data_IF_925750730931
#
_entry.id   IF_925750730931
#
_cell.length_a   1.000
_cell.length_b   1.000
_cell.length_c   1.000
_cell.angle_alpha   90.00
_cell.angle_beta   90.00
_cell.angle_gamma   90.00
#
_symmetry.space_group_name_H-M   'P 1'
#
loop_
_entity.id
_entity.type
_entity.pdbx_description
1 polymer ?
#
# COMPACT_ATOMS: atom_id res chain seq x y z
N UNK A 1 -2.75 -1.17 6.19
CA UNK A 1 -1.76 -0.35 6.02
C UNK A 1 -1.50 0.12 5.28
N UNK A 2 -0.57 1.39 5.21
CA UNK A 2 -0.58 2.58 4.64
C UNK A 2 0.56 2.49 3.48
N UNK A 3 1.31 1.40 3.32
CA UNK A 3 2.24 1.90 2.91
C UNK A 3 2.78 1.10 2.00
N UNK A 4 3.15 1.08 0.74
CA UNK A 4 3.90 0.97 0.29
C UNK A 4 5.06 0.79 -0.20
N UNK A 5 5.52 1.83 0.63
CA UNK A 5 7.12 1.85 0.81
C UNK A 5 7.76 0.81 1.76
N UNK A 6 8.62 0.11 1.10
CA UNK A 6 9.18 -1.10 2.28
C UNK A 6 9.86 0.03 3.43
N UNK A 7 9.50 -1.21 4.49
CA UNK A 7 10.04 -0.77 5.80
C UNK A 7 9.33 0.61 6.37
N UNK A 8 8.75 1.28 5.71
CA UNK A 8 7.88 2.53 7.45
C UNK A 8 6.73 2.94 6.60
N UNK A 9 5.50 3.07 7.58
CA UNK A 9 4.04 3.41 7.03
C UNK A 9 4.24 4.58 7.76
N UNK A 10 2.85 5.87 8.12
CA UNK A 10 2.84 6.72 8.00
C UNK A 10 2.77 6.78 10.09
N UNK A 11 3.03 7.98 10.20
CA UNK A 11 2.86 8.16 11.69
C UNK A 11 2.10 9.33 12.16
N UNK A 12 1.79 9.32 13.52
CA UNK A 12 1.06 10.05 14.29
C UNK A 12 1.86 10.88 15.46
N UNK A 13 2.32 11.88 15.39
CA UNK A 13 3.04 12.46 16.59
C UNK A 13 2.13 12.54 17.58
N UNK A 14 2.70 12.60 18.95
CA UNK A 14 2.19 12.49 20.19
C UNK A 14 0.82 14.15 20.46
N UNK A 15 1.34 14.67 19.94
CA UNK A 15 0.16 15.96 19.88
C UNK A 15 -1.27 16.09 18.86
N UNK A 16 -1.15 15.05 17.87
CA UNK A 16 -2.29 14.54 17.25
C UNK A 16 -3.13 13.57 18.14
N UNK A 17 -2.07 12.48 19.00
CA UNK A 17 -2.85 11.99 19.60
C UNK A 17 -3.68 12.10 20.70
N UNK A 18 -5.29 12.78 21.04
CA UNK A 18 -5.78 12.92 21.73
C UNK A 18 -6.12 11.80 22.75
N UNK A 19 -7.05 12.42 23.44
CA UNK A 19 -7.62 11.24 24.07
C UNK A 19 -8.79 10.29 23.42
N UNK A 20 -9.51 10.65 22.77
CA UNK A 20 -10.82 10.43 22.08
C UNK A 20 -10.06 9.79 21.04
N UNK A 21 -8.77 9.65 20.56
CA UNK A 21 -8.09 8.93 19.14
C UNK A 21 -7.86 7.88 20.42
N UNK A 22 -6.88 8.04 21.13
CA UNK A 22 -6.24 7.03 22.08
C UNK A 22 -7.19 5.86 22.63
N UNK A 23 -8.66 6.54 22.78
CA UNK A 23 -9.55 5.15 23.29
C UNK A 23 -10.17 4.93 21.89
N UNK A 24 -10.54 5.34 20.73
CA UNK A 24 -10.79 4.14 19.64
C UNK A 24 -9.62 3.77 19.31
N UNK A 25 -8.95 3.62 19.33
CA UNK A 25 -7.18 2.88 19.35
C UNK A 25 -6.88 2.05 20.30
N UNK A 26 -7.01 2.18 21.31
CA UNK A 26 -6.96 1.47 22.43
C UNK A 26 -5.53 1.32 22.29
N UNK A 27 -4.81 3.07 22.80
CA UNK A 27 -3.86 3.27 23.19
C UNK A 27 -3.51 4.31 24.28
N UNK A 28 -2.36 4.54 24.69
CA UNK A 28 -2.38 5.64 25.71
C UNK A 28 -2.07 6.81 24.60
N UNK A 29 -2.76 8.11 25.14
CA UNK A 29 -2.84 9.26 24.84
C UNK A 29 -1.61 9.82 24.72
N UNK A 30 -1.42 11.00 24.15
CA UNK A 30 -0.17 11.69 24.04
C UNK A 30 1.21 11.01 23.55
N UNK A 31 1.44 9.80 22.84
CA UNK A 31 2.10 9.23 22.60
C UNK A 31 2.67 9.21 20.73
N UNK A 32 3.70 9.47 20.51
CA UNK A 32 4.02 9.02 19.49
C UNK A 32 3.93 7.79 18.62
N UNK A 33 3.53 7.50 17.56
CA UNK A 33 3.05 6.34 16.66
C UNK A 33 3.12 6.29 15.40
N UNK A 34 4.21 5.08 15.21
CA UNK A 34 4.96 4.83 14.04
C UNK A 34 4.47 3.52 13.45
N UNK A 35 3.88 3.01 12.35
CA UNK A 35 3.76 2.23 11.33
C UNK A 35 5.44 1.49 11.98
N UNK A 36 5.03 0.22 12.09
CA UNK A 36 5.87 -1.09 12.65
C UNK A 36 6.45 -1.20 10.89
N UNK A 37 7.73 -1.53 10.62
CA UNK A 37 8.58 -2.03 9.50
C UNK A 37 8.20 -3.16 8.46
N UNK A 38 7.22 -4.16 9.48
CA UNK A 38 6.60 -5.25 8.89
C UNK A 38 5.33 -5.61 9.97
N UNK A 39 4.56 -6.37 9.60
CA UNK A 39 3.75 -6.85 10.94
C UNK A 39 4.32 -8.01 11.82
N UNK A 40 4.05 -7.71 12.94
CA UNK A 40 4.94 -8.65 13.97
C UNK A 40 4.67 -9.81 14.40
N UNK A 41 3.44 -10.50 13.64
CA UNK A 41 3.02 -12.34 13.24
C UNK A 41 3.72 -12.63 11.78
N UNK A 42 4.37 -11.91 10.84
CA UNK A 42 4.49 -12.09 9.87
C UNK A 42 6.58 -12.29 9.75
N UNK A 43 7.14 -13.68 9.52
CA UNK A 43 8.59 -13.52 9.50
C UNK A 43 8.98 -13.66 8.32
N UNK A 44 8.05 -14.57 7.81
CA UNK A 44 8.57 -14.85 6.38
C UNK A 44 7.50 -15.09 5.33
N UNK A 45 7.64 -16.05 4.22
CA UNK A 45 6.66 -16.01 3.30
C UNK A 45 5.81 -17.10 3.81
N UNK A 46 6.17 -17.94 4.53
CA UNK A 46 5.13 -19.46 4.85
C UNK A 46 4.11 -18.55 5.90
N UNK A 47 4.53 -17.43 6.58
CA UNK A 47 3.12 -16.90 7.60
C UNK A 47 2.33 -16.24 7.03
N UNK A 48 2.47 -16.14 5.63
CA UNK A 48 2.00 -15.10 4.53
C UNK A 48 0.58 -15.89 4.15
N UNK A 49 1.03 -17.19 3.96
CA UNK A 49 0.11 -18.48 3.75
C UNK A 49 -0.88 -18.73 4.63
N UNK A 50 -0.35 -19.00 6.08
CA UNK A 50 -1.36 -19.18 7.17
C UNK A 50 -2.10 -18.15 7.04
N UNK A 51 -1.51 -16.42 6.86
CA UNK A 51 -2.57 -15.38 7.45
C UNK A 51 -3.96 -15.44 6.21
N UNK A 52 -3.26 -15.52 4.55
CA UNK A 52 -4.18 -15.84 3.87
C UNK A 52 -5.50 -16.92 4.27
N UNK A 53 -4.88 -18.01 4.60
CA UNK A 53 -5.94 -19.39 4.87
C UNK A 53 -6.83 -18.99 6.20
N UNK A 54 -5.78 -18.33 7.65
CA UNK A 54 -6.95 -17.27 8.26
C UNK A 54 -8.07 -17.01 7.69
N UNK A 55 -7.86 -15.83 7.03
CA UNK A 55 -8.72 -14.74 6.59
C UNK A 55 -9.84 -15.40 5.75
N UNK A 56 -9.56 -16.43 5.30
CA UNK A 56 -10.40 -17.32 4.04
C UNK A 56 -11.26 -17.74 4.97
N UNK A 57 -10.66 -18.43 6.14
CA UNK A 57 -11.93 -19.23 7.11
C UNK A 57 -12.49 -18.33 7.72
N UNK A 58 -12.33 -17.14 8.17
CA UNK A 58 -13.03 -16.09 8.92
C UNK A 58 -13.88 -15.66 8.33
N UNK A 59 -13.94 -15.59 6.77
CA UNK A 59 -14.92 -14.86 6.02
C UNK A 59 -15.47 -16.24 4.95
N UNK A 60 -15.72 -17.46 5.47
CA UNK A 60 -16.17 -18.48 4.68
C UNK A 60 -15.56 -18.60 3.22
N UNK A 61 -14.77 -18.25 2.79
CA UNK A 61 -14.43 -18.32 1.73
C UNK A 61 -14.69 -17.47 0.75
N UNK A 62 -15.62 -16.40 1.42
CA UNK A 62 -16.43 -15.91 0.49
C UNK A 62 -15.90 -14.19 0.06
N UNK A 63 -15.06 -13.86 0.49
CA UNK A 63 -14.34 -12.52 0.08
C UNK A 63 -12.94 -12.73 -0.72
N UNK A 64 -12.65 -12.21 -1.37
CA UNK A 64 -10.93 -12.24 -1.62
C UNK A 64 -10.36 -11.56 -0.75
N UNK A 65 -9.18 -12.37 -1.07
CA UNK A 65 -8.24 -11.86 -0.21
C UNK A 65 -6.83 -10.83 -1.04
N UNK A 66 -6.36 -9.74 -0.52
CA UNK A 66 -5.39 -8.97 -1.22
C UNK A 66 -3.96 -9.00 -0.47
N UNK A 67 -3.03 -8.59 -1.20
CA UNK A 67 -2.00 -8.16 -0.50
C UNK A 67 -1.06 -7.01 -1.39
N UNK A 68 -0.97 -5.74 -0.53
CA UNK A 68 -0.70 -4.61 -0.75
C UNK A 68 1.14 -4.65 -0.79
N UNK A 69 1.70 -4.35 -1.82
CA UNK A 69 3.54 -4.53 -1.99
C UNK A 69 3.70 -2.69 -2.23
N UNK A 70 5.07 -2.86 -1.88
CA UNK A 70 5.92 -1.70 -2.22
C UNK A 70 6.55 -2.11 -3.27
N UNK A 71 6.91 -1.28 -4.37
CA UNK A 71 7.76 -1.53 -5.50
C UNK A 71 9.11 -1.38 -4.89
N UNK A 72 9.62 -2.56 -4.28
CA UNK A 72 10.77 -2.62 -3.74
C UNK A 72 11.34 -3.73 -4.63
N UNK A 73 11.31 -4.91 -4.37
CA UNK A 73 11.93 -5.92 -5.44
C UNK A 73 10.81 -6.66 -5.95
N UNK A 74 10.04 -6.13 -6.90
CA UNK A 74 9.06 -6.22 -7.43
C UNK A 74 8.78 -7.64 -8.25
N UNK A 75 9.78 -8.47 -8.99
CA UNK A 75 9.39 -9.23 -9.59
C UNK A 75 9.92 -10.73 -8.39
N UNK A 76 10.50 -10.40 -7.59
CA UNK A 76 10.94 -11.44 -6.34
C UNK A 76 9.31 -11.61 -6.12
N UNK A 77 8.89 -10.46 -4.83
CA UNK A 77 7.57 -9.92 -4.16
C UNK A 77 6.37 -10.66 -4.83
N UNK A 78 6.18 -10.66 -6.21
CA UNK A 78 5.26 -10.81 -7.01
C UNK A 78 5.05 -12.10 -7.15
N UNK A 79 6.34 -12.83 -6.83
CA UNK A 79 6.41 -14.54 -7.24
C UNK A 79 6.08 -15.14 -6.26
N UNK A 80 6.29 -14.27 -4.76
CA UNK A 80 6.00 -14.59 -3.42
C UNK A 80 4.65 -14.34 -3.42
N UNK A 81 3.79 -13.74 -3.60
CA UNK A 81 2.26 -13.46 -3.30
C UNK A 81 1.48 -14.08 -4.34
N UNK A 82 1.86 -14.32 -5.25
CA UNK A 82 1.45 -15.39 -5.73
C UNK A 82 1.52 -16.95 -5.27
N UNK A 83 2.40 -17.20 -5.04
CA UNK A 83 2.58 -18.78 -4.67
C UNK A 83 1.78 -18.55 -2.95
N UNK A 84 1.94 -17.57 -2.14
CA UNK A 84 1.32 -17.43 -1.26
C UNK A 84 -0.71 -17.24 -0.53
N UNK A 85 -0.97 -17.27 -2.10
CA UNK A 85 -2.56 -17.53 -2.73
C UNK A 85 -2.85 -16.53 -2.71
N UNK A 86 -3.06 -15.11 -2.40
CA UNK A 86 -3.49 -14.03 -3.70
C UNK A 86 -4.66 -13.78 -3.93
N UNK A 87 -5.53 -13.40 -4.34
CA UNK A 87 -6.61 -13.34 -4.74
C UNK A 87 -6.47 -12.14 -5.91
N UNK A 88 -5.16 -10.80 -5.30
CA UNK A 88 -4.98 -9.82 -6.38
C UNK A 88 -4.20 -9.41 -5.41
N UNK A 89 -3.12 -8.41 -6.84
CA UNK A 89 -2.55 -7.86 -5.58
C UNK A 89 -2.45 -6.32 -5.85
N UNK A 90 -2.16 -5.32 -4.78
CA UNK A 90 -2.32 -4.33 -5.45
C UNK A 90 -1.14 -3.57 -5.23
N UNK A 91 -0.27 -2.84 -6.03
CA UNK A 91 1.30 -3.03 -6.47
C UNK A 91 1.35 -1.00 -5.93
N UNK A 92 2.23 -0.69 -5.28
CA UNK A 92 2.26 0.72 -5.07
C UNK A 92 3.62 1.25 -5.59
N UNK A 93 3.66 2.74 -5.96
CA UNK A 93 5.13 2.38 -6.62
C UNK A 93 5.87 3.70 -6.02
N UNK A 94 6.98 3.78 -6.15
CA UNK A 94 7.79 5.02 -5.15
C UNK A 94 6.87 6.23 -5.10
N UNK A 95 5.91 7.02 -6.34
CA UNK A 95 5.31 7.90 -5.70
C UNK A 95 4.02 7.51 -5.15
N UNK A 96 3.87 6.65 -4.82
CA UNK A 96 3.02 6.59 -3.44
C UNK A 96 3.63 6.63 -2.04
N UNK A 97 2.61 7.52 -1.40
CA UNK A 97 2.13 7.14 -0.06
C UNK A 97 1.50 7.98 1.17
N UNK A 98 1.81 8.75 2.07
CA UNK A 98 0.71 9.22 2.41
C UNK A 98 1.56 10.52 2.84
N UNK A 99 0.47 11.75 3.62
CA UNK A 99 1.20 12.95 3.74
C UNK A 99 1.70 12.66 5.43
N UNK A 100 1.93 11.45 5.67
CA UNK A 100 1.96 11.79 7.33
C UNK A 100 3.58 10.39 7.39
N UNK A 101 4.29 10.44 6.26
CA UNK A 101 5.18 10.05 6.00
C UNK A 101 6.42 10.53 6.47
N UNK A 102 7.56 9.74 6.54
CA UNK A 102 8.83 10.80 6.79
C UNK A 102 9.07 11.37 5.15
N UNK A 103 9.62 12.29 5.47
CA UNK A 103 10.08 12.67 3.60
C UNK A 103 11.34 12.15 2.91
N UNK A 104 12.04 10.98 3.89
CA UNK A 104 12.91 10.18 2.95
C UNK A 104 12.17 9.13 2.44
N UNK A 105 11.13 8.50 3.02
CA UNK A 105 10.54 7.72 2.63
C UNK A 105 9.27 7.64 1.24
N UNK A 106 8.81 8.77 1.67
CA UNK A 106 8.08 9.16 0.54
C UNK A 106 8.98 9.74 -0.71
N UNK A 107 10.08 9.93 -0.76
CA UNK A 107 10.95 10.78 -2.02
C UNK A 107 11.83 9.60 -2.54
N UNK A 108 12.60 8.78 -2.06
CA UNK A 108 13.35 8.02 -2.21
C UNK A 108 13.48 6.37 -1.89
N UNK A 109 12.17 6.15 -1.45
CA UNK A 109 11.94 4.45 -1.44
C UNK A 109 11.30 3.69 -2.26
N UNK A 110 11.30 2.94 -3.38
CA UNK A 110 10.43 2.49 -4.05
C UNK A 110 11.40 2.80 -5.40
N UNK A 111 10.78 1.86 -6.72
CA UNK A 111 10.85 2.06 -8.14
C UNK A 111 10.02 2.91 -8.56
N UNK A 112 10.01 3.64 -9.29
CA UNK A 112 8.74 4.23 -10.26
C UNK A 112 7.54 3.55 -10.80
N UNK A 113 6.12 3.94 -10.55
CA UNK A 113 5.22 3.04 -10.94
C UNK A 113 5.09 2.49 -12.27
N UNK A 114 5.41 3.23 -13.30
CA UNK A 114 5.27 2.78 -14.55
C UNK A 114 6.44 1.70 -14.53
N UNK A 115 7.97 1.50 -14.13
CA UNK A 115 8.68 0.89 -13.95
C UNK A 115 8.27 -0.52 -13.34
N UNK A 116 7.33 -0.03 -12.03
CA UNK A 116 7.08 -1.08 -11.51
C UNK A 116 6.33 -2.12 -11.89
N UNK A 117 4.97 -2.02 -12.72
CA UNK A 117 3.97 -2.28 -13.56
C UNK A 117 4.70 -3.44 -14.77
N UNK A 118 5.87 -2.82 -15.55
CA UNK A 118 6.14 -3.74 -16.19
C UNK A 118 7.47 -5.00 -15.56
N UNK A 119 7.72 -4.39 -14.34
CA UNK A 119 8.30 -5.88 -13.59
C UNK A 119 7.63 -6.76 -13.12
N UNK A 120 6.36 -5.92 -12.80
CA UNK A 120 5.86 -7.44 -12.40
C UNK A 120 5.07 -7.94 -13.49
N UNK A 121 4.31 -6.98 -14.75
CA UNK A 121 3.96 -8.39 -15.74
C UNK A 121 4.96 -9.26 -16.26
N UNK A 122 6.35 -8.85 -16.69
CA UNK A 122 7.46 -9.98 -16.62
C UNK A 122 7.58 -11.16 -15.69
N UNK A 123 7.39 -10.82 -14.42
CA UNK A 123 7.70 -11.48 -13.27
C UNK A 123 6.28 -12.62 -13.37
N UNK A 124 5.07 -11.78 -13.43
CA UNK A 124 4.34 -13.02 -13.66
C UNK A 124 3.89 -13.93 -15.17
N UNK A 125 3.69 -13.34 -16.03
CA UNK A 125 4.63 -14.20 -17.70
C UNK A 125 5.56 -15.32 -16.86
N UNK A 126 6.72 -15.29 -16.77
CA UNK A 126 7.87 -16.03 -16.26
C UNK A 126 7.40 -17.15 -15.60
N UNK A 127 6.43 -17.28 -14.32
CA UNK A 127 5.96 -18.23 -13.81
C UNK A 127 4.27 -18.62 -14.40
N UNK A 128 4.25 -18.15 -15.71
CA UNK A 128 3.10 -18.09 -16.16
C UNK A 128 1.74 -18.12 -16.15
N UNK A 129 1.77 -17.41 -14.98
CA UNK A 129 0.40 -16.78 -13.84
C UNK A 129 0.04 -15.43 -14.42
N UNK A 130 -0.15 -14.78 -15.09
CA UNK A 130 -0.47 -12.98 -15.77
C UNK A 130 -2.11 -13.83 -15.91
N UNK A 131 -2.61 -14.76 -16.52
CA UNK A 131 -3.72 -14.77 -16.65
C UNK A 131 -5.04 -14.84 -15.25
N UNK A 132 -3.90 -15.25 -14.72
CA UNK A 132 -4.87 -15.25 -13.10
C UNK A 132 -4.52 -14.85 -12.06
N UNK A 133 -3.61 -14.03 -12.56
CA UNK A 133 -3.25 -13.00 -11.11
C UNK A 133 -3.86 -11.57 -11.83
N UNK A 134 -4.31 -10.48 -11.11
CA UNK A 134 -5.16 -9.35 -10.92
C UNK A 134 -3.83 -8.28 -10.26
N UNK A 135 -3.22 -7.25 -10.78
CA UNK A 135 -2.63 -6.14 -10.54
C UNK A 135 -3.67 -4.49 -10.34
N UNK A 136 -3.72 -4.41 -9.14
CA UNK A 136 -4.30 -2.74 -8.73
C UNK A 136 -3.16 -2.00 -8.70
N UNK A 137 -2.73 -1.47 -9.71
CA UNK A 137 -1.49 -0.36 -9.67
C UNK A 137 -1.98 0.77 -9.21
N UNK A 138 -1.32 1.56 -8.37
CA UNK A 138 -1.22 2.81 -7.25
C UNK A 138 0.15 3.67 -7.58
N UNK A 139 -0.06 4.97 -6.75
CA UNK A 139 1.23 5.54 -6.84
C UNK A 139 1.13 6.46 -8.06
N UNK A 140 0.65 7.78 -7.80
CA UNK A 140 1.20 9.07 -8.43
C UNK A 140 0.00 9.02 -9.81
N UNK A 141 -1.00 8.30 -9.98
CA UNK A 141 -2.21 7.95 -10.17
C UNK A 141 -2.93 9.15 -10.41
N UNK A 142 -2.50 10.52 -11.08
CA UNK A 142 -3.01 12.03 -11.04
C UNK A 142 -4.31 12.14 -11.52
N UNK A 143 -4.16 11.28 -12.77
CA UNK A 143 -5.71 11.75 -13.74
C UNK A 143 -6.55 10.31 -14.92
N UNK A 144 -7.49 10.56 -15.46
CA UNK A 144 -7.56 8.90 -16.46
C UNK A 144 -6.60 8.84 -17.35
N UNK A 145 -5.34 9.97 -18.12
CA UNK A 145 -3.93 9.75 -18.96
C UNK A 145 -3.32 8.93 -18.50
N UNK A 146 -3.07 8.83 -16.66
CA UNK A 146 -2.11 8.45 -15.92
C UNK A 146 -2.63 6.81 -15.75
N UNK A 147 -4.00 6.75 -15.59
CA UNK A 147 -4.98 5.28 -15.51
C UNK A 147 -4.60 4.46 -16.92
N UNK A 148 -4.77 5.89 -18.26
CA UNK A 148 -5.04 4.56 -19.41
C UNK A 148 -3.42 4.16 -19.38
N UNK A 149 -2.36 5.04 -19.31
CA UNK A 149 -1.08 4.15 -19.20
C UNK A 149 -0.96 3.22 -18.56
N UNK A 150 -1.94 3.30 -17.07
CA UNK A 150 -1.23 2.06 -16.38
C UNK A 150 -1.89 0.73 -16.75
N UNK A 151 -3.38 1.27 -17.48
CA UNK A 151 -4.07 -0.55 -17.97
C UNK A 151 -3.21 -0.66 -19.72
N UNK A 152 -2.64 0.32 -19.93
CA UNK A 152 -2.23 -0.28 -21.23
C UNK A 152 -0.88 -0.96 -20.97
N UNK A 153 -0.20 -0.62 -19.85
CA UNK A 153 1.18 -1.32 -19.04
C UNK A 153 0.64 -2.75 -18.46
N UNK A 154 -0.80 -2.83 -18.42
CA UNK A 154 -0.78 -4.31 -17.71
C UNK A 154 -1.82 -4.40 -16.62
N UNK A 155 -1.70 -3.00 -16.01
CA UNK A 155 -2.35 -2.89 -14.68
C UNK A 155 -4.04 -3.38 -15.28
N UNK A 156 -4.47 -4.51 -14.08
CA UNK A 156 -5.89 -4.49 -14.45
C UNK A 156 -7.38 -3.75 -13.53
N UNK A 157 -6.54 -2.82 -12.95
CA UNK A 157 -6.98 -1.45 -12.46
C UNK A 157 -6.08 -0.80 -11.97
N UNK A 158 -6.68 0.55 -11.67
CA UNK A 158 -6.11 1.61 -10.46
C UNK A 158 -6.45 2.13 -9.51
N UNK A 159 -5.70 2.44 -8.45
CA UNK A 159 -6.49 2.95 -7.23
C UNK A 159 -6.03 4.40 -6.87
N UNK A 160 -6.90 5.64 -7.01
CA UNK A 160 -6.20 6.85 -7.06
C UNK A 160 -6.21 7.12 -5.61
N UNK A 161 -5.38 7.62 -5.01
CA UNK A 161 -5.13 8.29 -3.54
C UNK A 161 -5.14 9.86 -3.60
N UNK A 162 -3.86 10.46 -3.53
CA UNK A 162 -3.77 11.92 -3.41
C UNK A 162 -4.48 12.72 -4.33
N UNK A 163 -4.34 12.33 -5.09
CA UNK A 163 -5.05 13.18 -6.41
C UNK A 163 -7.06 13.15 -5.98
N UNK A 164 -7.80 11.72 -5.49
CA UNK A 164 -8.83 12.42 -5.04
C UNK A 164 -9.03 12.97 -4.01
N UNK A 165 -8.14 13.19 -2.66
CA UNK A 165 -8.33 14.42 -1.61
C UNK A 165 -7.65 15.49 -1.85
N UNK A 166 -7.13 15.69 -2.62
CA UNK A 166 -6.99 17.23 -3.22
C UNK A 166 -8.23 17.64 -4.26
N UNK A 167 -8.97 16.29 -5.11
CA UNK A 167 -9.97 17.16 -5.66
C UNK A 167 -11.13 17.56 -4.89
N UNK A 168 -10.91 17.04 -3.23
CA UNK A 168 -11.47 16.97 -2.46
C UNK A 168 -11.28 18.20 -1.46
N UNK A 169 -10.47 18.42 -1.93
CA UNK A 169 -9.72 20.24 -0.97
C UNK A 169 -8.48 20.07 -0.22
N UNK A 170 -7.90 19.15 -0.24
CA UNK A 170 -6.63 18.79 0.34
C UNK A 170 -5.58 19.70 -0.25
N UNK A 171 -4.85 20.53 0.21
CA UNK A 171 -3.94 21.42 -0.23
C UNK A 171 -2.43 20.71 -0.22
N UNK A 172 -2.16 19.54 0.14
CA UNK A 172 -1.22 18.74 0.10
C UNK A 172 -0.01 19.30 0.57
N UNK A 173 -0.51 19.98 2.22
CA UNK A 173 0.66 20.62 3.09
C UNK A 173 1.56 19.91 3.83
N UNK A 174 1.28 18.45 3.41
CA UNK A 174 2.14 17.48 4.40
C UNK A 174 2.07 17.27 5.58
N UNK A 175 1.18 17.99 6.34
CA UNK A 175 1.45 18.31 7.54
C UNK A 175 0.43 17.12 8.58
N UNK A 176 0.09 16.09 7.66
CA UNK A 176 -1.06 15.22 7.93
C UNK A 176 -0.77 14.62 9.32
N UNK A 177 0.55 14.27 9.94
CA UNK A 177 1.32 13.10 10.98
C UNK A 177 0.88 14.62 12.09
N UNK A 178 0.46 15.91 11.84
CA UNK A 178 1.15 16.60 13.37
C UNK A 178 -0.12 17.00 14.09
N UNK A 179 -1.24 16.82 13.20
CA UNK A 179 -2.94 17.36 13.79
C UNK A 179 -3.25 18.95 13.58
N UNK A 180 -2.29 19.52 12.13
CA UNK A 180 -2.22 20.74 11.63
C UNK A 180 -3.14 20.98 10.40
N UNK A 181 -3.73 20.28 10.11
CA UNK A 181 -4.32 20.03 8.71
C UNK A 181 -5.26 21.04 8.65
N UNK A 182 -5.32 21.81 7.42
CA UNK A 182 -6.12 23.11 7.43
C UNK A 182 -7.47 22.49 6.62
N UNK A 183 -7.80 21.47 5.98
CA UNK A 183 -8.95 20.84 5.62
C UNK A 183 -9.34 20.11 6.07
N UNK A 184 -9.07 19.17 7.49
CA UNK A 184 -9.70 18.28 7.81
C UNK A 184 -9.34 17.78 9.13
#
# INVERSE_FOLDING_TARGET
>A
SQGAKPGLGGQLMAKKVTQELADIRGIPAGIDLRSPSRHPDILGADDLVIKVEELREATGYKLPVSVKLGAGRVRDDIKIAVKDGFDFIELDGMQGSTGAGSAEVIDYVGIPTLAAIIEAEEALAEIGRRQDTQIVLMGGIRDGIDAVKALCLGADAVAFGTSAIIAGGCIACMQCHVGQCVTG
#
